data_IF_478634468650
#
_entry.id   IF_478634468650
#
_cell.length_a   1.000
_cell.length_b   1.000
_cell.length_c   1.000
_cell.angle_alpha   90.00
_cell.angle_beta   90.00
_cell.angle_gamma   90.00
#
_symmetry.space_group_name_H-M   'P 1'
#
loop_
_entity.id
_entity.type
_entity.pdbx_description
1 polymer ?
#
# COMPACT_ATOMS: atom_id res chain seq x y z
N UNK A 1 -7.49 3.71 -8.27
CA UNK A 1 -5.77 4.39 -8.05
C UNK A 1 -5.02 2.92 -8.89
N UNK A 2 -4.68 2.11 -7.83
CA UNK A 2 -3.82 0.75 -7.94
C UNK A 2 -5.56 -0.07 -8.28
N UNK A 3 -5.16 -1.57 -9.22
CA UNK A 3 -6.23 -2.56 -9.42
C UNK A 3 -5.76 -3.94 -9.55
N UNK A 4 -6.26 -4.59 -8.95
CA UNK A 4 -5.72 -6.24 -8.76
C UNK A 4 -6.81 -7.06 -9.55
N UNK A 5 -6.26 -7.99 -10.32
CA UNK A 5 -7.14 -8.95 -11.28
C UNK A 5 -5.99 -10.27 -11.01
N UNK A 6 -6.85 -11.15 -10.20
CA UNK A 6 -6.27 -12.28 -10.16
C UNK A 6 -6.64 -13.61 -10.43
N UNK A 7 -7.93 -13.44 -10.22
CA UNK A 7 -8.57 -14.38 -10.44
C UNK A 7 -9.08 -14.40 -12.65
N UNK A 8 -8.95 -13.76 -12.84
CA UNK A 8 -9.52 -13.64 -14.53
C UNK A 8 -10.85 -13.10 -14.69
N UNK A 9 -11.92 -13.22 -13.50
CA UNK A 9 -13.53 -12.53 -13.38
C UNK A 9 -13.58 -11.44 -12.94
N UNK A 10 -12.93 -10.40 -11.47
CA UNK A 10 -13.03 -9.62 -11.08
C UNK A 10 -12.02 -8.93 -11.44
N UNK A 11 -12.38 -7.50 -11.90
CA UNK A 11 -11.17 -6.19 -11.43
C UNK A 11 -11.96 -5.88 -9.31
N UNK A 12 -10.42 -5.23 -8.84
CA UNK A 12 -10.63 -4.63 -7.74
C UNK A 12 -9.78 -3.53 -7.66
N UNK A 13 -10.14 -2.10 -7.10
CA UNK A 13 -9.98 -1.05 -7.46
C UNK A 13 -9.86 0.19 -6.68
N UNK A 14 -9.14 0.92 -6.37
CA UNK A 14 -9.42 1.91 -5.99
C UNK A 14 -9.83 3.29 -7.16
N UNK A 15 -11.32 3.59 -7.39
CA UNK A 15 -11.59 4.98 -7.71
C UNK A 15 -13.04 5.73 -7.78
N UNK A 16 -13.23 6.52 -8.30
CA UNK A 16 -14.41 7.89 -8.27
C UNK A 16 -15.37 7.24 -9.39
N UNK A 17 -16.90 7.54 -9.34
CA UNK A 17 -18.06 7.67 -10.10
C UNK A 17 -19.03 8.97 -9.89
N UNK A 18 -19.30 8.98 -11.33
CA UNK A 18 -20.12 10.29 -11.59
C UNK A 18 -21.22 10.26 -10.31
N UNK A 19 -22.11 9.21 -9.97
CA UNK A 19 -22.89 9.01 -9.07
C UNK A 19 -22.31 8.79 -7.49
N UNK A 20 -21.21 9.19 -7.18
CA UNK A 20 -20.82 8.85 -5.77
C UNK A 20 -20.32 10.96 -5.69
N UNK A 21 -21.03 11.43 -4.77
CA UNK A 21 -20.69 12.84 -4.35
C UNK A 21 -19.88 12.70 -3.37
N UNK A 22 -18.81 13.33 -3.02
CA UNK A 22 -17.77 13.02 -1.42
C UNK A 22 -18.41 14.05 -0.53
N UNK A 23 -18.74 13.82 0.32
CA UNK A 23 -18.67 15.14 1.76
C UNK A 23 -17.70 15.76 1.61
N UNK A 24 -16.33 15.56 1.35
CA UNK A 24 -15.42 16.30 0.99
C UNK A 24 -14.52 15.77 0.14
N UNK A 25 -14.28 16.86 -1.07
CA UNK A 25 -13.79 16.69 -2.56
C UNK A 25 -12.41 16.33 -2.04
N UNK A 26 -11.79 15.72 -1.16
CA UNK A 26 -10.59 14.74 -0.75
C UNK A 26 -10.53 13.21 -0.88
N UNK A 27 -12.42 12.59 -0.39
CA UNK A 27 -12.92 11.92 -0.35
C UNK A 27 -13.51 10.85 -1.30
N UNK A 28 -12.89 11.11 -2.87
CA UNK A 28 -13.69 11.06 -4.24
C UNK A 28 -13.18 9.66 -4.93
N UNK A 29 -12.61 9.23 -4.00
CA UNK A 29 -11.88 7.37 -4.58
C UNK A 29 -12.59 6.59 -3.21
N UNK A 30 -13.19 5.48 -3.73
CA UNK A 30 -14.01 4.20 -3.20
C UNK A 30 -13.44 2.86 -3.58
N UNK A 31 -13.58 1.95 -2.95
CA UNK A 31 -13.18 0.31 -3.57
C UNK A 31 -14.88 0.34 -4.48
N UNK A 32 -14.15 -0.13 -5.87
CA UNK A 32 -14.79 -0.86 -6.93
C UNK A 32 -14.61 -2.03 -7.00
N UNK A 33 -15.65 -3.03 -7.74
CA UNK A 33 -15.46 -4.67 -7.94
C UNK A 33 -16.51 -4.57 -9.25
N UNK A 34 -15.30 -4.69 -10.26
CA UNK A 34 -15.98 -5.14 -11.79
C UNK A 34 -15.82 -6.33 -12.61
N UNK A 35 -17.20 -6.83 -12.62
CA UNK A 35 -17.76 -8.24 -13.32
C UNK A 35 -16.84 -7.94 -14.54
N UNK A 36 -15.91 -8.57 -15.54
CA UNK A 36 -15.46 -8.70 -16.48
C UNK A 36 -14.99 -9.91 -17.24
N UNK A 37 -16.33 -11.06 -16.85
CA UNK A 37 -16.02 -12.16 -17.03
C UNK A 37 -16.49 -12.41 -18.38
N UNK A 38 -17.06 -11.32 -19.09
CA UNK A 38 -18.07 -10.85 -20.84
C UNK A 38 -16.71 -9.58 -20.32
N UNK A 39 -15.93 -9.61 -21.10
CA UNK A 39 -14.85 -8.29 -21.51
C UNK A 39 -15.30 -7.42 -22.55
N UNK A 40 -16.16 -7.60 -23.10
CA UNK A 40 -17.18 -6.28 -23.88
C UNK A 40 -18.12 -5.97 -23.06
N UNK A 41 -18.35 -6.38 -22.19
CA UNK A 41 -19.65 -5.67 -21.45
C UNK A 41 -19.20 -5.64 -20.03
N UNK A 42 -18.66 -4.91 -19.64
CA UNK A 42 -17.59 -5.22 -17.83
C UNK A 42 -18.62 -4.32 -16.94
N UNK A 43 -19.18 -4.81 -16.05
CA UNK A 43 -20.28 -4.50 -15.04
C UNK A 43 -19.69 -4.60 -13.79
N UNK A 44 -20.14 -3.17 -13.14
CA UNK A 44 -20.06 -2.73 -11.94
C UNK A 44 -21.19 -3.92 -11.18
N UNK A 45 -20.58 -4.16 -10.03
CA UNK A 45 -21.09 -5.60 -9.61
C UNK A 45 -20.76 -5.11 -7.36
N UNK A 46 -19.84 -4.23 -7.34
CA UNK A 46 -19.87 -4.22 -6.02
C UNK A 46 -19.28 -3.07 -5.33
N UNK A 47 -19.37 -1.67 -4.31
CA UNK A 47 -18.47 -0.93 -4.20
C UNK A 47 -18.32 -1.19 -2.46
N UNK A 48 -17.56 -0.37 -2.09
CA UNK A 48 -17.52 0.20 -0.53
C UNK A 48 -16.96 1.15 -0.40
N UNK A 49 -17.56 2.01 0.40
CA UNK A 49 -16.41 3.57 0.89
C UNK A 49 -16.62 3.95 2.62
N UNK A 50 -15.83 4.81 3.08
CA UNK A 50 -15.57 4.59 4.61
C UNK A 50 -16.89 5.65 4.88
N UNK A 51 -17.55 4.93 5.85
CA UNK A 51 -18.49 5.36 6.45
C UNK A 51 -18.86 7.08 6.36
N UNK A 52 -19.91 8.13 6.23
CA UNK A 52 -19.60 9.27 6.11
C UNK A 52 -19.34 9.68 5.23
N UNK A 53 -18.24 9.08 4.08
CA UNK A 53 -17.65 9.95 3.36
C UNK A 53 -18.82 10.79 1.83
N UNK A 54 -19.44 9.68 1.79
CA UNK A 54 -20.63 10.48 0.36
C UNK A 54 -21.76 11.00 1.30
N UNK A 55 -22.22 12.03 0.37
CA UNK A 55 -23.60 12.86 0.68
C UNK A 55 -24.55 11.52 0.45
N UNK A 56 -25.26 11.66 2.03
CA UNK A 56 -26.69 11.33 2.29
C UNK A 56 -26.56 10.15 3.51
N UNK A 57 -24.96 9.99 3.57
CA UNK A 57 -24.44 8.73 4.70
C UNK A 57 -25.12 9.33 5.74
N UNK A 58 -25.60 7.65 6.84
CA UNK A 58 -26.44 8.10 7.65
C UNK A 58 -25.33 7.95 8.74
N UNK A 59 -24.15 7.75 8.29
CA UNK A 59 -22.94 8.31 9.40
C UNK A 59 -22.92 9.67 9.25
N UNK A 60 -21.75 10.18 10.70
CA UNK A 60 -21.27 11.57 10.41
C UNK A 60 -19.95 11.51 9.49
N UNK A 61 -19.91 12.74 8.94
CA UNK A 61 -18.07 12.36 8.25
C UNK A 61 -17.30 12.34 9.40
N UNK A 62 -16.28 11.75 8.64
CA UNK A 62 -14.93 11.36 9.97
C UNK A 62 -14.51 12.51 10.00
N UNK A 63 -13.81 12.48 11.43
CA UNK A 63 -13.07 13.47 11.83
C UNK A 63 -11.56 13.44 11.42
N UNK A 64 -11.34 14.90 10.89
CA UNK A 64 -10.10 15.23 10.19
C UNK A 64 -8.75 16.08 11.04
N UNK A 65 -7.43 15.48 10.42
CA UNK A 65 -6.72 16.20 10.95
C UNK A 65 -6.40 17.11 10.28
N UNK A 66 -6.22 18.49 11.47
CA UNK A 66 -6.11 19.68 10.47
C UNK A 66 -5.12 19.99 9.60
N UNK A 67 -3.40 19.33 10.40
CA UNK A 67 -2.38 19.85 9.13
C UNK A 67 -2.63 18.50 8.07
N UNK A 68 -2.69 17.22 8.95
CA UNK A 68 -2.72 15.95 7.68
C UNK A 68 -3.59 15.28 7.55
N UNK A 69 -4.27 15.87 6.44
CA UNK A 69 -5.59 15.35 5.86
C UNK A 69 -5.02 14.89 4.46
N UNK A 70 -5.17 13.58 3.95
CA UNK A 70 -4.61 13.34 2.53
C UNK A 70 -6.36 12.61 2.03
N UNK A 71 -6.95 12.21 2.81
CA UNK A 71 -8.39 12.20 2.59
C UNK A 71 -8.97 10.52 2.76
N UNK A 72 -9.81 10.19 2.49
CA UNK A 72 -10.37 9.04 3.13
C UNK A 72 -10.77 8.46 2.01
N UNK A 73 -10.00 7.74 1.26
CA UNK A 73 -9.88 6.83 -0.06
C UNK A 73 -9.43 5.72 -0.35
N UNK A 74 -9.71 4.64 -0.86
CA UNK A 74 -9.48 3.61 -1.57
C UNK A 74 -8.33 3.80 -1.93
N UNK A 75 -6.74 3.24 -1.65
CA UNK A 75 -5.99 3.02 -2.54
C UNK A 75 -5.52 2.38 -3.15
N UNK A 76 -5.01 0.83 -2.47
CA UNK A 76 -4.35 -0.52 -2.60
C UNK A 76 -5.68 -1.57 -2.47
N UNK A 77 -6.04 -2.44 -3.26
CA UNK A 77 -6.82 -3.39 -3.39
C UNK A 77 -7.12 -4.93 -3.20
N UNK A 78 -5.65 -5.02 -2.76
CA UNK A 78 -5.18 -6.44 -2.86
C UNK A 78 -6.27 -7.78 -2.63
N UNK A 79 -6.51 -8.70 -3.66
CA UNK A 79 -7.10 -9.87 -3.34
C UNK A 79 -5.76 -11.10 -4.11
N UNK A 80 -6.10 -11.91 -3.19
CA UNK A 80 -4.68 -13.28 -3.06
C UNK A 80 -6.05 -14.43 -3.56
N UNK A 81 -5.44 -15.24 -4.44
CA UNK A 81 -5.51 -16.87 -4.53
C UNK A 81 -6.02 -17.50 -3.28
N UNK A 82 -4.98 -17.54 -2.40
CA UNK A 82 -5.02 -18.12 -1.02
C UNK A 82 -6.28 -17.63 -0.01
N UNK A 83 -6.75 -16.50 -0.62
CA UNK A 83 -7.90 -16.13 -0.02
C UNK A 83 -8.65 -15.22 -0.87
N UNK A 84 -9.20 -15.91 -1.84
CA UNK A 84 -10.27 -15.23 -2.60
C UNK A 84 -11.88 -14.52 -2.20
N UNK A 85 -11.97 -14.69 -1.10
CA UNK A 85 -12.95 -14.48 0.30
C UNK A 85 -12.42 -13.41 0.88
N UNK A 86 -11.54 -12.66 0.84
CA UNK A 86 -10.45 -10.98 1.56
C UNK A 86 -10.05 -10.57 0.75
N UNK A 87 -10.29 -8.83 0.70
CA UNK A 87 -9.33 -8.48 0.45
C UNK A 87 -8.60 -7.37 1.35
N UNK A 88 -7.57 -6.85 1.20
CA UNK A 88 -6.57 -6.11 2.27
C UNK A 88 -6.78 -5.31 1.31
N UNK A 89 -7.06 -3.64 2.45
CA UNK A 89 -7.09 -2.82 1.73
C UNK A 89 -6.51 -1.80 2.59
N UNK A 90 -5.57 -0.54 1.36
CA UNK A 90 -5.23 0.45 2.15
C UNK A 90 -6.20 1.46 1.93
N UNK A 91 -6.35 2.34 2.95
CA UNK A 91 -7.64 3.72 2.89
C UNK A 91 -6.78 4.80 3.12
N UNK A 92 -5.97 5.31 2.59
CA UNK A 92 -4.97 6.37 3.22
C UNK A 92 -5.23 6.81 4.53
N UNK A 93 -5.85 7.74 5.28
CA UNK A 93 -6.25 8.31 6.50
C UNK A 93 -7.50 7.54 7.04
N UNK A 94 -7.80 6.43 6.42
CA UNK A 94 -8.99 5.44 6.71
C UNK A 94 -8.32 4.07 7.39
N UNK A 95 -6.97 4.44 7.20
CA UNK A 95 -6.38 2.89 7.50
C UNK A 95 -6.03 2.05 6.83
N UNK A 96 -6.46 1.05 7.72
CA UNK A 96 -6.11 -0.45 6.75
C UNK A 96 -7.44 -1.44 6.99
N UNK A 97 -7.93 -1.91 5.98
CA UNK A 97 -9.20 -3.00 6.24
C UNK A 97 -8.85 -4.41 5.95
N UNK A 98 -9.12 -5.37 6.77
CA UNK A 98 -9.75 -6.50 6.35
C UNK A 98 -10.90 -6.70 5.59
N UNK A 99 -11.47 -7.03 4.88
CA UNK A 99 -12.61 -6.90 3.91
C UNK A 99 -13.02 -8.80 3.78
N UNK A 100 -14.36 -8.56 3.90
CA UNK A 100 -14.96 -10.13 3.57
C UNK A 100 -15.75 -9.44 1.91
N UNK A 101 -15.15 -10.45 1.15
CA UNK A 101 -15.55 -9.94 -0.38
C UNK A 101 -16.17 -11.48 -1.09
N UNK A 102 -16.55 -12.46 -0.34
CA UNK A 102 -17.25 -13.62 -0.26
C UNK A 102 -18.44 -13.49 -1.53
N UNK A 103 -19.14 -12.34 -0.68
CA UNK A 103 -20.18 -11.48 -1.80
C UNK A 103 -19.61 -10.40 -2.11
N UNK A 104 -19.13 -10.42 -4.17
CA UNK A 104 -18.79 -8.90 -4.34
C UNK A 104 -19.53 -7.97 -4.54
N UNK A 105 -20.70 -8.20 -3.71
CA UNK A 105 -22.24 -7.12 -4.44
C UNK A 105 -21.98 -6.41 -3.10
N UNK A 106 -22.02 -7.34 -1.83
CA UNK A 106 -21.83 -6.82 -0.63
C UNK A 106 -20.80 -7.03 0.78
N UNK A 107 -19.64 -6.34 0.03
CA UNK A 107 -18.37 -5.72 0.78
C UNK A 107 -18.42 -5.62 2.05
N UNK A 108 -17.65 -6.65 3.44
CA UNK A 108 -18.02 -6.35 4.30
C UNK A 108 -16.89 -6.40 5.12
N UNK A 109 -16.45 -4.72 6.47
CA UNK A 109 -15.61 -4.84 7.24
C UNK A 109 -15.44 -5.81 8.25
N UNK A 110 -14.41 -6.30 8.23
CA UNK A 110 -13.98 -7.81 9.41
C UNK A 110 -13.39 -7.35 10.35
N UNK A 111 -12.28 -6.24 10.04
CA UNK A 111 -11.20 -5.53 10.88
C UNK A 111 -10.76 -4.47 10.22
N UNK A 112 -10.54 -3.41 11.12
CA UNK A 112 -9.77 -2.08 10.84
C UNK A 112 -8.91 -1.86 11.98
N UNK A 113 -7.64 -1.33 11.21
CA UNK A 113 -6.65 -0.60 11.92
C UNK A 113 -5.90 0.29 11.17
N UNK A 114 -6.00 1.67 12.38
CA UNK A 114 -5.56 2.82 12.02
C UNK A 114 -4.22 3.37 13.04
N UNK A 115 -3.51 4.02 12.56
CA UNK A 115 -2.64 4.49 13.40
C UNK A 115 -2.51 5.77 13.65
N UNK A 116 -3.28 6.74 12.32
CA UNK A 116 -3.35 7.56 12.03
C UNK A 116 -5.02 8.40 13.01
N UNK A 117 -4.85 9.97 12.98
CA UNK A 117 -3.56 10.03 13.64
C UNK A 117 -2.90 9.53 15.52
N UNK A 118 -1.88 9.44 15.85
CA UNK A 118 -1.05 10.70 15.84
C UNK A 118 -0.24 10.56 15.03
N UNK A 119 0.11 9.30 13.89
CA UNK A 119 0.82 9.13 12.99
C UNK A 119 0.33 9.62 11.77
N UNK A 120 1.03 10.84 10.65
CA UNK A 120 0.74 10.89 9.77
C UNK A 120 0.24 10.40 8.40
N UNK A 121 -0.48 8.91 8.67
CA UNK A 121 -0.96 7.94 7.91
C UNK A 121 0.04 8.00 6.45
N UNK A 122 -1.74 7.69 6.04
CA UNK A 122 -1.62 7.42 4.09
C UNK A 122 -1.42 6.08 4.29
N UNK A 123 -2.33 5.36 4.80
CA UNK A 123 -2.48 3.45 4.35
C UNK A 123 -2.42 3.43 2.77
N UNK A 124 -1.37 2.83 2.66
CA UNK A 124 -0.90 2.63 1.23
C UNK A 124 -1.23 1.06 0.65
N UNK A 125 -0.05 0.67 1.10
CA UNK A 125 -0.05 -1.41 0.47
C UNK A 125 -0.03 -2.07 1.47
N UNK A 126 -1.05 -3.21 1.61
CA UNK A 126 -1.10 -3.82 2.77
C UNK A 126 -1.32 -5.25 2.10
N UNK A 127 0.06 -5.86 2.52
CA UNK A 127 0.67 -7.04 2.46
C UNK A 127 0.37 -7.57 3.00
N UNK A 128 -0.55 -8.98 2.92
CA UNK A 128 -0.28 -10.35 3.64
C UNK A 128 0.66 -11.08 3.61
N UNK A 129 1.05 -12.09 5.10
CA UNK A 129 2.08 -12.92 4.75
C UNK A 129 1.47 -13.98 5.38
N UNK A 130 0.64 -14.96 4.43
CA UNK A 130 -0.23 -15.80 4.91
C UNK A 130 0.50 -17.24 5.61
N UNK A 131 1.73 -17.31 5.77
CA UNK A 131 2.08 -18.08 6.87
C UNK A 131 2.55 -17.68 8.19
N UNK A 132 2.29 -16.26 8.36
CA UNK A 132 2.57 -16.05 9.56
C UNK A 132 1.39 -15.35 10.19
N UNK A 133 0.44 -15.26 9.38
CA UNK A 133 -0.99 -14.69 9.58
C UNK A 133 -0.49 -12.52 9.94
N UNK A 134 0.07 -12.39 9.48
CA UNK A 134 0.88 -11.11 9.45
C UNK A 134 0.43 -10.01 7.73
N UNK A 135 0.47 -8.45 8.24
CA UNK A 135 0.20 -7.60 7.26
C UNK A 135 1.28 -6.95 7.67
N UNK A 136 2.39 -6.31 6.32
CA UNK A 136 3.09 -5.72 6.04
C UNK A 136 2.31 -4.58 5.78
N UNK A 137 2.17 -2.96 6.46
CA UNK A 137 1.16 -1.66 6.15
C UNK A 137 2.28 -0.98 5.95
N UNK A 138 2.14 -0.41 4.91
CA UNK A 138 2.91 1.24 4.03
C UNK A 138 2.27 1.91 4.60
N UNK A 139 2.88 3.25 5.24
CA UNK A 139 2.59 4.68 5.21
C UNK A 139 3.51 5.45 3.68
N UNK A 140 2.78 5.69 2.99
CA UNK A 140 3.36 6.55 1.90
C UNK A 140 4.00 7.42 2.32
N UNK A 141 4.78 8.19 2.31
CA UNK A 141 5.19 9.99 2.14
C UNK A 141 5.44 10.35 1.10
N UNK A 142 4.49 11.61 1.10
CA UNK A 142 3.73 12.64 0.09
C UNK A 142 4.55 13.96 0.00
N UNK A 143 5.03 13.60 0.35
CA UNK A 143 5.41 15.46 1.08
C UNK A 143 7.30 15.45 0.96
N UNK A 144 7.86 16.34 0.33
CA UNK A 144 9.29 16.42 -0.09
C UNK A 144 9.83 16.90 1.38
N UNK A 145 11.45 16.35 1.52
CA UNK A 145 11.86 16.58 2.85
C UNK A 145 11.51 16.37 3.81
N UNK A 146 10.58 15.03 4.19
CA UNK A 146 9.90 14.24 5.39
C UNK A 146 9.32 15.53 6.25
N UNK A 147 8.52 16.22 5.44
CA UNK A 147 7.57 17.36 5.81
C UNK A 147 6.62 16.60 6.85
N UNK A 148 5.83 15.11 6.19
CA UNK A 148 5.39 14.43 6.74
C UNK A 148 5.59 13.25 7.23
N UNK A 149 6.87 13.14 7.97
CA UNK A 149 7.17 12.58 8.45
C UNK A 149 6.62 11.86 10.28
N UNK A 150 6.64 10.44 10.72
CA UNK A 150 6.98 9.43 10.06
C UNK A 150 6.42 8.89 9.20
N UNK A 151 6.95 8.06 8.35
CA UNK A 151 6.44 7.57 7.26
C UNK A 151 6.32 6.05 7.25
N UNK A 152 6.10 4.86 8.27
CA UNK A 152 6.69 3.90 8.46
C UNK A 152 6.13 3.10 7.40
N UNK A 153 6.67 1.44 7.88
CA UNK A 153 6.19 0.43 7.17
C UNK A 153 6.34 -0.40 8.39
N UNK A 154 4.45 -0.73 8.58
CA UNK A 154 4.22 -1.18 10.13
C UNK A 154 4.16 -3.25 9.75
N UNK A 155 4.75 -4.09 10.82
CA UNK A 155 4.43 -5.43 10.83
C UNK A 155 3.00 -5.30 11.82
N UNK A 156 2.18 -5.61 11.35
CA UNK A 156 0.94 -6.06 12.42
C UNK A 156 0.12 -7.51 12.17
N UNK A 157 -0.22 -7.87 13.33
CA UNK A 157 0.04 -9.39 13.79
C UNK A 157 -2.12 -8.84 13.17
N UNK A 158 -2.11 -9.94 12.65
CA UNK A 158 -3.89 -10.48 11.91
C UNK A 158 -4.09 -11.84 12.33
N UNK A 159 -3.34 -12.61 13.27
CA UNK A 159 -4.35 -14.08 13.30
C UNK A 159 -5.86 -13.77 13.95
N UNK A 160 -5.80 -12.35 14.40
CA UNK A 160 -7.16 -12.18 15.06
C UNK A 160 -7.67 -11.02 14.28
N UNK A 161 -8.39 -11.18 12.67
CA UNK A 161 -8.68 -10.59 11.59
C UNK A 161 -9.43 -8.81 11.88
N UNK A 162 -10.43 -8.86 13.43
CA UNK A 162 -10.99 -8.22 13.80
C UNK A 162 -10.16 -7.27 14.95
N UNK A 163 -9.28 -7.33 15.24
CA UNK A 163 -8.24 -6.96 16.32
C UNK A 163 -6.68 -7.07 15.88
N UNK A 164 -6.68 -6.13 14.99
CA UNK A 164 -5.19 -5.89 14.41
C UNK A 164 -4.42 -5.74 15.49
N UNK A 165 -2.77 -5.99 15.51
CA UNK A 165 -2.24 -5.70 16.33
C UNK A 165 -0.41 -4.87 16.01
N UNK A 166 -0.32 -4.07 15.85
CA UNK A 166 0.87 -3.90 15.33
C UNK A 166 2.27 -4.34 16.28
N UNK A 167 3.30 -4.75 15.91
CA UNK A 167 4.18 -5.68 17.11
C UNK A 167 5.46 -5.02 16.49
N UNK A 168 6.00 -4.82 15.64
CA UNK A 168 6.83 -3.97 14.94
C UNK A 168 6.49 -3.27 14.01
N UNK A 169 7.88 -2.63 13.54
CA UNK A 169 8.32 -1.85 12.58
C UNK A 169 9.34 -2.43 11.42
N UNK A 170 9.17 -2.11 9.95
CA UNK A 170 10.41 -2.36 9.46
C UNK A 170 11.53 -1.59 9.46
N UNK A 171 12.92 -1.69 9.82
CA UNK A 171 13.76 -0.88 9.99
C UNK A 171 13.97 0.24 9.06
N UNK A 172 13.89 1.33 9.47
CA UNK A 172 13.64 2.93 8.51
C UNK A 172 15.44 2.91 7.85
N UNK A 173 15.28 3.41 6.63
CA UNK A 173 16.70 4.05 6.46
C UNK A 173 16.99 5.53 7.24
N UNK A 174 18.32 5.40 7.70
CA UNK A 174 18.55 6.39 8.41
C UNK A 174 18.16 7.63 8.42
N UNK A 175 17.44 8.42 8.85
CA UNK A 175 16.57 9.35 8.91
C UNK A 175 17.77 10.72 8.51
N UNK A 176 18.52 10.51 9.32
CA UNK A 176 19.53 11.91 9.13
C UNK A 176 20.38 11.84 8.40
N UNK A 177 20.66 10.62 7.10
CA UNK A 177 21.07 10.79 6.11
C UNK A 177 20.24 10.97 4.86
N UNK A 178 18.87 10.96 5.24
CA UNK A 178 18.04 11.03 4.01
C UNK A 178 17.16 12.10 3.76
N UNK A 179 16.02 12.48 5.31
CA UNK A 179 15.34 13.07 4.85
C UNK A 179 15.86 14.85 4.53
N UNK A 180 16.77 15.22 4.73
CA UNK A 180 17.37 16.45 3.72
C UNK A 180 17.60 16.34 2.77
N UNK A 181 17.65 15.30 1.86
CA UNK A 181 18.31 15.61 1.05
C UNK A 181 17.39 15.73 -0.23
N UNK A 182 16.20 16.26 -0.41
CA UNK A 182 15.23 16.76 -1.38
C UNK A 182 14.64 15.27 -1.81
N UNK A 183 13.39 15.20 -2.36
CA UNK A 183 12.22 14.82 -2.69
C UNK A 183 11.65 13.78 -1.66
N UNK A 184 11.30 13.27 -1.58
CA UNK A 184 10.27 12.31 -0.43
C UNK A 184 10.84 11.33 -0.06
N UNK A 185 10.91 11.05 1.47
CA UNK A 185 11.50 9.76 1.82
C UNK A 185 10.49 9.86 2.95
N UNK A 186 10.43 8.18 2.86
CA UNK A 186 9.80 7.54 4.01
C UNK A 186 9.26 6.05 2.84
N UNK A 187 8.46 5.30 3.62
CA UNK A 187 7.87 4.21 3.06
C UNK A 187 6.95 4.44 1.85
N UNK A 188 6.93 3.52 0.64
CA UNK A 188 5.54 3.62 0.14
C UNK A 188 5.32 1.87 -0.64
N UNK A 189 5.95 1.96 -1.84
CA UNK A 189 5.27 0.52 -2.41
C UNK A 189 6.45 -0.94 -1.97
N UNK A 190 5.92 -1.99 -1.86
CA UNK A 190 6.08 -3.50 -1.18
C UNK A 190 6.06 -3.91 -2.91
N UNK A 191 6.69 -4.81 -3.17
CA UNK A 191 6.99 -6.51 -3.75
C UNK A 191 5.68 -7.21 -2.92
N UNK A 192 4.58 -6.75 -3.90
CA UNK A 192 3.43 -7.47 -3.18
C UNK A 192 2.68 -9.42 -3.43
N UNK A 193 3.88 -9.79 -3.34
CA UNK A 193 3.86 -11.76 -3.69
C UNK A 193 2.47 -11.63 -4.87
N UNK A 194 2.42 -11.21 -6.08
CA UNK A 194 1.04 -10.80 -6.81
C UNK A 194 1.25 -12.51 -7.48
N UNK A 195 -0.32 -13.15 -7.88
CA UNK A 195 -0.37 -14.04 -8.58
C UNK A 195 0.51 -14.16 -10.23
N UNK A 196 1.49 -15.41 -10.50
CA UNK A 196 2.00 -15.28 -11.72
C UNK A 196 3.11 -15.71 -11.02
N UNK A 197 4.10 -15.12 -12.26
CA UNK A 197 5.64 -15.34 -12.37
C UNK A 197 6.18 -14.20 -11.62
N UNK A 198 6.35 -14.37 -10.24
CA UNK A 198 6.54 -13.54 -9.11
C UNK A 198 7.67 -14.13 -8.46
N UNK A 199 8.47 -13.95 -7.66
CA UNK A 199 9.05 -13.87 -6.63
C UNK A 199 8.21 -14.26 -4.96
N UNK A 200 7.95 -14.99 -4.76
CA UNK A 200 6.85 -15.45 -3.67
C UNK A 200 7.66 -15.19 -2.09
N UNK A 201 7.49 -14.96 -1.20
CA UNK A 201 8.42 -14.87 0.38
C UNK A 201 7.32 -14.45 1.57
N UNK A 202 7.21 -15.01 2.58
CA UNK A 202 6.87 -14.46 3.91
C UNK A 202 7.97 -14.22 4.85
N UNK A 203 9.10 -14.20 4.12
CA UNK A 203 10.51 -13.81 4.63
C UNK A 203 11.21 -12.81 4.75
N UNK A 204 10.82 -12.69 2.95
CA UNK A 204 12.13 -11.75 2.56
C UNK A 204 10.85 -10.71 1.76
N UNK A 205 11.19 -8.96 2.76
CA UNK A 205 9.88 -8.60 1.73
C UNK A 205 10.81 -7.21 1.56
N UNK A 206 10.86 -6.89 0.37
CA UNK A 206 11.16 -5.70 -0.98
C UNK A 206 10.90 -4.43 -0.66
N UNK A 207 10.66 -3.22 -0.70
CA UNK A 207 10.15 -2.34 -0.37
C UNK A 207 11.25 -0.89 -0.33
N UNK A 208 10.27 -0.26 -0.89
CA UNK A 208 10.89 1.44 -1.47
C UNK A 208 10.33 2.79 -0.82
N UNK A 209 11.60 3.37 -0.68
CA UNK A 209 11.51 4.64 0.38
C UNK A 209 12.00 5.48 -0.46
N UNK A 210 11.50 5.84 -1.49
CA UNK A 210 12.15 7.64 -2.60
C UNK A 210 13.55 7.39 -2.40
N UNK A 211 14.15 8.53 -1.61
CA UNK A 211 15.23 8.93 -1.74
C UNK A 211 16.22 7.64 -0.75
N UNK A 212 15.33 7.16 -0.14
CA UNK A 212 16.00 6.24 0.95
C UNK A 212 16.23 4.63 -0.35
N UNK A 213 16.03 4.73 -1.37
CA UNK A 213 16.06 3.82 -2.36
C UNK A 213 15.21 2.33 -2.43
N UNK A 214 15.96 1.23 -2.65
CA UNK A 214 15.29 -0.05 -2.18
C UNK A 214 15.96 -0.69 -1.30
N UNK A 215 15.15 -1.17 -0.27
CA UNK A 215 15.42 -2.14 1.22
C UNK A 215 14.61 -3.52 0.82
N UNK A 216 15.93 -4.34 1.32
CA UNK A 216 15.34 -5.46 1.42
C UNK A 216 15.36 -6.02 2.88
N UNK A 217 14.35 -6.87 3.59
CA UNK A 217 14.20 -7.12 4.71
C UNK A 217 13.96 -8.22 4.96
N UNK A 218 15.19 -9.07 6.28
CA UNK A 218 14.62 -10.78 6.30
C UNK A 218 13.46 -10.30 8.05
N UNK A 219 12.48 -11.12 7.57
CA UNK A 219 11.23 -11.29 8.57
C UNK A 219 11.00 -12.47 8.99
N UNK A 220 11.77 -13.69 9.17
CA UNK A 220 11.71 -14.92 9.52
C UNK A 220 11.57 -14.82 11.16
N UNK A 221 12.07 -13.96 11.63
CA UNK A 221 11.16 -13.73 13.55
C UNK A 221 10.40 -12.01 12.88
N UNK A 222 9.15 -12.03 13.08
CA UNK A 222 8.48 -10.64 12.49
C UNK A 222 8.55 -9.68 14.20
N UNK A 223 9.08 -10.23 14.81
CA UNK A 223 9.28 -9.19 15.99
C UNK A 223 10.28 -8.48 16.06
N UNK A 224 11.23 -8.96 15.27
CA UNK A 224 13.10 -8.41 15.23
C UNK A 224 13.13 -8.27 13.46
N UNK A 225 12.39 -7.70 12.62
CA UNK A 225 12.79 -7.73 11.36
C UNK A 225 14.15 -6.95 10.91
N UNK A 226 14.81 -7.15 9.87
CA UNK A 226 16.28 -6.85 9.85
C UNK A 226 16.50 -6.50 8.14
N UNK A 227 16.96 -5.49 8.37
CA UNK A 227 17.26 -4.87 6.63
C UNK A 227 18.71 -6.17 6.08
N UNK A 228 18.57 -6.77 5.48
CA UNK A 228 19.76 -7.64 4.65
C UNK A 228 20.16 -7.36 2.80
N UNK A 229 19.50 -6.22 2.69
CA UNK A 229 20.33 -5.34 1.30
C UNK A 229 19.38 -4.60 1.42
N UNK A 230 20.24 -3.47 0.83
CA UNK A 230 19.59 -2.39 0.08
C UNK A 230 20.62 -1.55 -1.34
N UNK A 231 19.38 -0.65 -2.16
CA UNK A 231 20.00 -0.09 -3.57
C UNK A 231 19.85 1.17 -3.13
N UNK A 232 20.61 2.25 -3.19
CA UNK A 232 20.31 4.35 -3.82
C UNK A 232 21.20 4.29 -4.51
N UNK A 233 20.48 4.36 -6.07
CA UNK A 233 21.03 5.27 -7.30
C UNK A 233 21.60 6.52 -6.66
N UNK A 234 22.33 6.67 -7.46
CA UNK A 234 22.69 8.26 -7.47
C UNK A 234 21.66 9.50 -8.09
N UNK A 235 21.64 10.97 -7.93
CA UNK A 235 20.49 11.38 -8.51
C UNK A 235 21.11 11.02 -9.98
N UNK A 236 19.88 10.64 -11.03
CA UNK A 236 19.73 10.79 -12.07
C UNK A 236 19.91 12.15 -13.06
N UNK A 237 20.69 12.66 -14.34
CA UNK A 237 21.07 14.16 -14.45
C UNK A 237 19.71 14.76 -15.15
N UNK A 238 18.66 14.23 -15.29
CA UNK A 238 17.90 15.11 -15.30
C UNK A 238 16.40 14.65 -14.66
N UNK A 239 16.71 14.88 -13.44
CA UNK A 239 16.11 14.74 -12.50
C UNK A 239 15.32 16.17 -12.02
N UNK A 240 14.07 16.45 -11.47
CA UNK A 240 13.78 17.65 -11.41
C UNK A 240 14.06 17.94 -9.65
N UNK A 241 14.21 16.64 -9.24
CA UNK A 241 14.82 16.49 -7.36
C UNK A 241 16.37 16.43 -7.24
N UNK A 242 16.43 16.69 -6.04
CA UNK A 242 18.21 16.47 -5.72
C UNK A 242 18.38 15.38 -5.73
N UNK A 243 17.90 14.11 -5.43
CA UNK A 243 17.75 12.25 -5.11
C UNK A 243 17.50 11.86 -6.29
N UNK A 244 17.62 10.48 -6.46
CA UNK A 244 16.86 9.65 -7.06
C UNK A 244 15.52 9.40 -6.35
N UNK A 245 14.74 8.97 -7.03
CA UNK A 245 12.95 8.61 -6.13
C UNK A 245 12.65 7.27 -6.31
N UNK A 246 13.18 6.10 -5.81
CA UNK A 246 12.67 4.91 -6.19
C UNK A 246 11.01 4.35 -5.70
N UNK A 247 10.35 4.12 -6.64
CA UNK A 247 9.10 4.73 -6.45
C UNK A 247 8.19 3.04 -6.54
N UNK A 248 8.91 1.85 -7.25
CA UNK A 248 8.15 0.70 -7.30
C UNK A 248 8.76 0.01 -7.54
N UNK A 249 8.82 -1.48 -6.84
CA UNK A 249 9.59 -2.26 -6.91
C UNK A 249 8.61 -3.93 -7.51
N UNK A 250 9.25 -4.49 -8.43
CA UNK A 250 8.92 -5.99 -8.56
C UNK A 250 10.20 -7.23 -9.14
N UNK A 251 9.75 -8.08 -8.02
CA UNK A 251 10.89 -9.12 -8.19
C UNK A 251 10.13 -10.75 -9.30
N UNK A 252 11.07 -10.77 -10.01
CA UNK A 252 10.81 -11.84 -10.82
C UNK A 252 11.04 -13.36 -9.93
N UNK A 253 10.60 -14.50 -10.80
CA UNK A 253 10.61 -15.98 -9.53
C UNK A 253 11.80 -16.13 -10.19
N UNK A 254 13.14 -15.55 -10.79
CA UNK A 254 14.65 -15.95 -10.91
C UNK A 254 15.31 -15.04 -9.91
N UNK A 255 14.55 -13.99 -9.31
CA UNK A 255 14.91 -13.36 -8.36
C UNK A 255 15.89 -12.31 -8.19
N UNK A 256 15.63 -11.32 -10.16
CA UNK A 256 15.75 -10.31 -9.68
C UNK A 256 14.96 -9.09 -9.70
N UNK A 257 15.44 -8.40 -9.25
CA UNK A 257 15.03 -7.66 -8.50
C UNK A 257 14.90 -6.45 -9.65
N UNK A 258 13.25 -5.59 -10.13
CA UNK A 258 13.12 -4.73 -11.06
C UNK A 258 12.69 -3.31 -10.19
N UNK A 259 13.18 -2.59 -10.35
CA UNK A 259 13.01 -0.87 -9.17
C UNK A 259 12.09 0.20 -10.19
N UNK A 260 11.72 0.90 -10.19
CA UNK A 260 11.84 2.19 -10.87
C UNK A 260 12.13 3.73 -10.13
N UNK A 261 12.96 4.56 -10.54
CA UNK A 261 12.86 5.88 -10.41
C UNK A 261 11.61 6.65 -10.83
N UNK A 262 11.03 7.51 -9.92
CA UNK A 262 9.96 8.09 -10.40
C UNK A 262 9.89 9.28 -11.29
N UNK A 263 10.67 9.43 -11.50
CA UNK A 263 11.49 11.06 -11.85
C UNK A 263 12.12 10.25 -13.65
N UNK A 264 13.05 10.74 -13.40
CA UNK A 264 13.92 10.34 -14.20
C UNK A 264 14.86 9.17 -14.70
N UNK A 265 15.26 8.28 -13.91
CA UNK A 265 16.07 7.77 -13.39
C UNK A 265 16.12 6.15 -14.20
N UNK A 266 14.78 5.87 -14.59
CA UNK A 266 14.27 4.69 -15.36
C UNK A 266 13.76 3.61 -14.42
N UNK A 267 14.42 2.32 -15.54
CA UNK A 267 14.17 1.32 -14.41
C UNK A 267 15.82 0.49 -14.07
N UNK A 268 15.42 0.26 -13.31
CA UNK A 268 17.01 -0.45 -12.64
C UNK A 268 16.50 -2.28 -12.10
N UNK A 269 17.34 -3.06 -12.81
CA UNK A 269 17.26 -4.30 -12.70
C UNK A 269 18.37 -4.98 -12.11
N UNK A 270 18.52 -5.45 -10.66
CA UNK A 270 19.34 -5.71 -9.81
C UNK A 270 19.36 -7.44 -9.39
N UNK A 271 20.03 -7.96 -9.52
CA UNK A 271 20.28 -9.27 -8.44
C UNK A 271 20.58 -9.31 -6.81
N UNK A 272 19.67 -9.97 -6.48
CA UNK A 272 19.87 -10.20 -4.75
C UNK A 272 21.04 -11.08 -4.58
N UNK A 273 21.74 -10.66 -3.40
CA UNK A 273 22.92 -11.32 -3.58
C UNK A 273 23.38 -11.68 -1.64
N UNK A 274 22.33 -12.54 -1.42
CA UNK A 274 22.12 -12.38 0.33
C UNK A 274 21.96 -14.26 0.50
#
# INVERSE_FOLDING_TARGET
HQLWFADGEYVHFGGGSDDFVPTNPKDDQFYRCIDVRNPTKPEEVGRWWYPGTREGDSAPPPPRHPDIDSGFRAHNTNVYPQRPDRMYLGYLDGGTFIMDISDKSDPKVLGEWNPHPPYPGFAHTVLPLFSKDILIVTDESVKDDALDWPKLAWVVDARKEDNMVPIATLPMPPPDDFRNRGGRFGAHNLHENRPGPSFQSDDLIFGTFFNGGLRVFDLKDPLQPKEVAYFVPPKPDNSPVATAQINDVYVDENRIVYCVDRHAGGLYCLELNI
#
